data_IF_257482434488
#
_entry.id   IF_257482434488
#
_cell.length_a   1.000
_cell.length_b   1.000
_cell.length_c   1.000
_cell.angle_alpha   90.00
_cell.angle_beta   90.00
_cell.angle_gamma   90.00
#
_symmetry.space_group_name_H-M   'P 1'
#
loop_
_entity.id
_entity.type
_entity.pdbx_description
1 polymer ?
#
# COMPACT_ATOMS: atom_id res chain seq x y z
N UNK A 1 17.90 18.99 -5.03
CA UNK A 1 17.78 18.92 -4.81
C UNK A 1 16.61 18.01 -4.80
N UNK A 2 16.72 17.93 -4.94
CA UNK A 2 16.65 17.36 -4.66
C UNK A 2 15.54 16.90 -5.05
N UNK A 3 15.83 16.78 -4.84
CA UNK A 3 15.01 15.71 -5.03
C UNK A 3 14.12 15.12 -4.77
N UNK A 4 14.14 15.10 -5.21
CA UNK A 4 13.39 14.11 -4.82
C UNK A 4 12.98 13.89 -5.43
N UNK A 5 12.57 13.98 -5.32
CA UNK A 5 11.99 13.14 -5.15
C UNK A 5 11.86 12.66 -5.13
N UNK A 6 11.02 12.55 -5.47
CA UNK A 6 10.63 12.14 -5.74
C UNK A 6 10.38 11.02 -5.72
N UNK A 7 10.71 11.21 -6.11
CA UNK A 7 10.69 10.12 -6.77
C UNK A 7 9.97 9.46 -6.12
N UNK A 8 9.41 9.11 -6.05
CA UNK A 8 8.46 8.35 -5.29
C UNK A 8 8.07 7.12 -5.85
N UNK A 9 7.77 6.11 -5.83
CA UNK A 9 6.81 4.89 -6.02
C UNK A 9 5.95 5.44 -5.90
N UNK A 10 4.81 5.31 -7.22
CA UNK A 10 3.06 5.66 -6.93
C UNK A 10 2.61 4.78 -6.53
N UNK A 11 3.26 3.02 -6.67
CA UNK A 11 2.46 2.07 -6.08
C UNK A 11 2.53 2.09 -4.80
N UNK A 12 3.49 3.05 -4.08
CA UNK A 12 3.19 2.78 -2.63
C UNK A 12 4.00 3.77 -2.02
N UNK A 13 2.57 5.08 -2.29
CA UNK A 13 2.44 5.76 -2.02
C UNK A 13 2.06 6.27 -0.38
N UNK A 14 1.36 5.26 -0.07
CA UNK A 14 0.95 5.13 1.07
C UNK A 14 1.89 3.65 2.03
N UNK A 15 1.40 3.66 3.44
CA UNK A 15 1.78 3.29 4.59
C UNK A 15 0.92 1.81 3.67
N UNK A 16 2.06 0.62 4.16
CA UNK A 16 1.40 -0.78 4.06
C UNK A 16 0.18 -0.80 4.93
N UNK A 17 0.46 -0.06 6.57
CA UNK A 17 -0.65 -0.09 7.44
C UNK A 17 -2.12 0.82 7.11
N UNK A 18 -1.78 1.76 5.67
CA UNK A 18 -3.19 2.35 5.56
C UNK A 18 -3.46 2.06 4.44
N UNK A 19 -2.41 0.86 3.56
CA UNK A 19 -2.97 0.56 2.22
C UNK A 19 -4.04 -1.03 2.70
N UNK A 20 -3.14 -1.74 4.05
CA UNK A 20 -4.21 -2.76 4.19
C UNK A 20 -5.53 -2.47 5.29
N UNK A 21 -5.49 -1.58 5.63
CA UNK A 21 -6.98 -0.53 6.18
C UNK A 21 -7.91 -0.73 4.91
N UNK A 22 -7.30 -0.20 3.87
CA UNK A 22 -8.06 0.32 2.48
C UNK A 22 -8.71 -0.97 1.74
N UNK A 23 -7.59 -1.88 1.62
CA UNK A 23 -7.80 -2.88 1.13
C UNK A 23 -8.57 -4.04 1.81
N UNK A 24 -8.54 -4.06 3.43
CA UNK A 24 -9.16 -5.09 4.14
C UNK A 24 -10.81 -4.55 3.93
N UNK A 25 -10.85 -3.10 3.87
CA UNK A 25 -12.30 -2.24 3.64
C UNK A 25 -12.75 -2.67 2.49
N UNK A 26 -12.37 -2.80 1.71
CA UNK A 26 -12.48 -3.00 -0.27
C UNK A 26 -13.22 -4.47 -0.26
N UNK A 27 -13.05 -5.32 1.07
CA UNK A 27 -13.06 -6.86 0.21
C UNK A 27 -11.74 -7.43 0.06
N UNK A 28 -10.87 -6.54 0.40
CA UNK A 28 -9.75 -7.51 0.03
C UNK A 28 -9.34 -7.63 -1.65
N UNK A 29 -9.76 -6.60 -2.08
CA UNK A 29 -9.50 -6.61 -3.42
C UNK A 29 -8.31 -6.24 -3.42
N UNK A 30 -7.54 -7.17 -5.15
CA UNK A 30 -6.51 -7.17 -5.27
C UNK A 30 -6.24 -5.60 -6.27
N UNK A 31 -7.51 -4.52 -6.70
CA UNK A 31 -7.12 -3.13 -7.14
C UNK A 31 -7.30 -2.46 -5.86
N UNK A 32 -6.94 -2.40 -4.57
CA UNK A 32 -6.51 -2.02 -3.94
C UNK A 32 -5.72 -2.16 -2.83
N UNK A 33 -4.50 -3.24 -3.46
CA UNK A 33 -3.05 -3.46 -2.83
C UNK A 33 -2.31 -2.19 -2.88
N UNK A 34 -2.07 -1.67 -3.65
CA UNK A 34 -1.64 -0.03 -3.70
C UNK A 34 -0.04 -0.53 -3.82
N UNK A 35 0.38 -1.75 -4.41
CA UNK A 35 1.54 -2.14 -5.20
C UNK A 35 2.29 -3.14 -3.64
N UNK A 36 1.74 -3.34 -2.61
CA UNK A 36 1.96 -4.79 -1.50
C UNK A 36 1.34 -6.46 -2.10
N UNK A 37 1.75 -7.03 -1.64
CA UNK A 37 1.92 -7.78 -1.63
C UNK A 37 0.98 -8.62 -1.17
N UNK A 38 -0.36 -9.35 -1.21
CA UNK A 38 -1.54 -9.56 -0.30
C UNK A 38 -1.00 -9.89 1.62
N UNK A 39 0.08 -11.04 1.16
CA UNK A 39 0.82 -11.20 2.54
C UNK A 39 1.29 -10.11 3.00
N UNK A 40 2.09 -9.15 2.45
CA UNK A 40 2.18 -7.52 2.95
C UNK A 40 1.34 -7.26 4.54
N UNK A 41 -0.19 -7.23 3.26
CA UNK A 41 -1.16 -6.25 3.68
C UNK A 41 -2.09 -7.23 4.82
N UNK A 42 -1.68 -8.57 4.55
CA UNK A 42 -2.39 -9.31 5.79
C UNK A 42 -1.15 -9.10 6.72
N UNK A 43 0.06 -9.37 7.11
CA UNK A 43 0.78 -9.08 7.89
C UNK A 43 0.59 -7.24 8.89
N UNK A 44 -0.06 -6.70 7.86
CA UNK A 44 -0.28 -5.42 8.75
C UNK A 44 -1.47 -5.16 9.31
N UNK A 45 -2.20 -6.15 9.14
CA UNK A 45 -3.15 -6.40 9.80
C UNK A 45 -3.46 -6.86 11.16
N UNK A 46 -2.82 -7.57 10.94
CA UNK A 46 -1.83 -8.52 12.83
C UNK A 46 -1.83 -7.87 14.00
#
# INVERSE_FOLDING_TARGET
MDYDEEVFDDAQAISVDEAALIWASNGKDEDYTYGYSEDELEQALK
#
